data_IF_313939251544
#
_entry.id   IF_313939251544
#
_cell.length_a   1.000
_cell.length_b   1.000
_cell.length_c   1.000
_cell.angle_alpha   90.00
_cell.angle_beta   90.00
_cell.angle_gamma   90.00
#
_symmetry.space_group_name_H-M   'P 1'
#
loop_
_entity.id
_entity.type
_entity.pdbx_description
1 polymer ?
#
# COMPACT_ATOMS: atom_id res chain seq x y z
N UNK A 1 -2.14 -0.87 -8.14
CA UNK A 1 -1.55 0.09 -7.28
C UNK A 1 -1.58 -0.42 -6.39
N UNK A 2 -0.20 -0.54 -5.50
CA UNK A 2 0.23 -0.58 -3.94
C UNK A 2 -0.57 0.43 -2.91
N UNK A 3 -1.80 0.03 -2.39
CA UNK A 3 -2.32 0.79 -1.81
C UNK A 3 -1.20 1.58 -0.51
N UNK A 4 -0.42 1.05 -0.04
CA UNK A 4 0.71 1.55 0.43
C UNK A 4 1.87 2.47 -0.24
N UNK A 5 1.72 2.08 -1.40
CA UNK A 5 2.63 3.54 -2.19
C UNK A 5 1.62 4.62 -2.50
N UNK A 6 0.49 4.75 -2.32
CA UNK A 6 0.09 6.28 -2.30
C UNK A 6 -0.04 7.14 -1.58
N UNK A 7 0.88 8.30 -2.13
CA UNK A 7 0.96 9.45 -1.13
C UNK A 7 -0.41 9.85 -0.61
N UNK A 8 -1.04 9.99 -0.86
CA UNK A 8 -2.65 10.28 -0.42
C UNK A 8 -2.84 9.59 0.76
N UNK A 9 -2.58 8.29 1.71
CA UNK A 9 -2.35 7.98 2.72
C UNK A 9 -0.90 8.14 3.86
N UNK A 10 -0.27 9.12 3.38
CA UNK A 10 1.05 9.51 4.29
C UNK A 10 -0.08 10.89 5.60
N UNK A 11 0.68 10.40 6.59
CA UNK A 11 0.31 11.26 8.06
C UNK A 11 1.37 12.48 8.17
N UNK A 12 1.22 13.38 8.70
CA UNK A 12 2.46 14.19 9.09
C UNK A 12 3.47 13.31 9.68
N UNK A 13 3.35 12.86 10.82
CA UNK A 13 4.23 11.84 11.16
C UNK A 13 5.14 10.90 10.42
N UNK A 14 4.72 10.20 9.29
CA UNK A 14 5.11 10.03 7.93
C UNK A 14 5.80 10.62 7.04
N UNK A 15 5.86 11.73 7.40
CA UNK A 15 6.67 12.77 6.35
C UNK A 15 7.14 13.91 6.70
N UNK A 16 7.49 14.37 8.24
CA UNK A 16 7.71 14.86 8.82
C UNK A 16 9.67 15.18 8.37
N UNK A 17 10.00 16.04 8.09
CA UNK A 17 11.57 16.34 7.89
C UNK A 17 12.45 15.59 9.00
N UNK A 18 11.70 16.46 10.03
CA UNK A 18 12.60 16.21 11.29
C UNK A 18 12.82 15.13 11.68
N UNK A 19 12.27 13.92 11.32
CA UNK A 19 12.19 12.42 11.86
C UNK A 19 12.66 11.67 10.68
N UNK A 20 13.06 12.30 9.59
CA UNK A 20 13.94 11.75 8.26
C UNK A 20 14.63 12.43 7.89
N UNK A 21 16.41 12.31 8.37
CA UNK A 21 17.28 12.59 7.50
C UNK A 21 17.46 12.21 6.32
N UNK A 22 17.81 13.11 5.28
CA UNK A 22 18.27 12.85 4.04
C UNK A 22 19.03 14.11 3.71
N UNK A 23 20.04 13.67 2.91
CA UNK A 23 20.83 14.54 1.60
C UNK A 23 20.80 14.09 0.69
N UNK A 24 20.71 15.41 -0.03
CA UNK A 24 20.43 15.65 -1.82
C UNK A 24 21.68 15.01 -2.66
N UNK A 25 22.62 15.83 -2.02
CA UNK A 25 23.79 14.99 -2.56
C UNK A 25 24.04 13.57 -2.34
N UNK A 26 23.86 12.53 -1.67
CA UNK A 26 23.83 11.56 -1.90
C UNK A 26 22.76 10.66 -2.87
N UNK A 27 21.59 11.56 -2.96
CA UNK A 27 19.74 10.67 -3.75
C UNK A 27 20.82 10.20 -4.86
N UNK A 28 21.55 11.01 -5.49
CA UNK A 28 22.12 10.30 -6.94
C UNK A 28 22.42 9.23 -6.77
N UNK A 29 23.45 8.49 -5.99
CA UNK A 29 24.38 7.26 -5.73
C UNK A 29 23.25 6.40 -5.56
N UNK A 30 22.32 6.69 -3.93
CA UNK A 30 21.46 5.98 -3.81
C UNK A 30 20.55 5.30 -5.04
N UNK A 31 19.72 6.57 -5.89
CA UNK A 31 18.95 5.68 -6.69
C UNK A 31 19.63 4.85 -7.71
N UNK A 32 20.67 5.24 -8.14
CA UNK A 32 21.34 3.98 -9.21
C UNK A 32 21.98 2.73 -8.65
N UNK A 33 21.73 2.91 -6.78
CA UNK A 33 22.32 1.31 -6.43
C UNK A 33 21.50 0.94 -6.64
N UNK A 34 19.97 1.30 -6.59
CA UNK A 34 18.52 0.45 -6.23
C UNK A 34 18.32 -0.62 -7.27
N UNK A 35 18.04 -2.08 -6.75
CA UNK A 35 17.64 -2.94 -8.00
C UNK A 35 17.04 -2.64 -9.62
N UNK A 36 16.36 -1.76 -9.04
CA UNK A 36 15.18 -1.06 -9.88
C UNK A 36 15.49 -0.30 -11.44
N UNK A 37 16.85 0.33 -10.21
CA UNK A 37 17.81 0.85 -11.40
C UNK A 37 18.25 0.55 -12.44
N UNK A 38 18.87 -1.12 -12.15
CA UNK A 38 19.16 -1.80 -13.22
C UNK A 38 18.26 -2.57 -13.57
N UNK A 39 16.71 -2.23 -14.11
CA UNK A 39 15.97 -2.84 -15.08
C UNK A 39 15.21 -2.18 -15.21
N UNK A 40 15.02 -0.91 -15.73
CA UNK A 40 14.24 0.19 -16.40
C UNK A 40 14.02 -0.65 -18.01
N UNK A 41 12.30 -0.62 -17.45
CA UNK A 41 11.96 -0.84 -18.71
C UNK A 41 12.31 -0.24 -20.02
N UNK A 42 12.34 -0.74 -21.63
CA UNK A 42 12.32 -0.08 -22.26
C UNK A 42 11.14 0.47 -23.13
N UNK A 43 11.15 1.83 -23.23
CA UNK A 43 10.02 2.91 -23.84
C UNK A 43 10.08 1.41 -25.68
N UNK A 44 8.52 1.65 -26.12
CA UNK A 44 8.14 0.91 -27.39
C UNK A 44 8.48 2.84 -28.33
N UNK A 45 9.05 2.62 -29.42
CA UNK A 45 8.93 3.38 -30.45
C UNK A 45 7.86 2.99 -31.00
N UNK A 46 7.13 4.19 -30.56
CA UNK A 46 5.31 3.97 -30.83
C UNK A 46 5.09 5.32 -30.77
N UNK A 47 3.85 6.46 -31.34
CA UNK A 47 2.97 7.43 -31.48
C UNK A 47 2.47 6.97 -30.19
N UNK A 48 2.62 8.06 -29.58
CA UNK A 48 2.01 8.59 -27.91
C UNK A 48 0.38 7.83 -28.16
N UNK A 49 -0.51 8.25 -29.38
CA UNK A 49 -1.95 7.66 -29.01
C UNK A 49 -1.95 6.45 -29.85
N UNK A 50 -0.83 5.81 -29.42
CA UNK A 50 -1.05 4.28 -29.82
C UNK A 50 -1.43 3.65 -28.56
N UNK A 51 -2.69 2.77 -28.72
CA UNK A 51 -2.62 2.05 -27.55
C UNK A 51 -1.96 1.32 -26.62
N UNK A 52 -0.82 0.78 -27.76
CA UNK A 52 0.33 -0.50 -27.25
C UNK A 52 0.68 0.78 -26.19
N UNK A 53 0.89 2.38 -26.64
CA UNK A 53 1.72 2.85 -26.06
C UNK A 53 1.32 2.47 -24.04
N UNK A 54 -0.03 2.65 -24.31
CA UNK A 54 -0.67 2.61 -22.74
C UNK A 54 -0.85 1.54 -22.08
N UNK A 55 -0.92 0.26 -23.19
CA UNK A 55 -0.18 -0.85 -22.65
C UNK A 55 0.68 -1.36 -21.90
N UNK A 56 1.94 -0.49 -22.68
CA UNK A 56 3.06 -0.77 -22.26
C UNK A 56 3.36 0.04 -20.55
N UNK A 57 2.64 1.15 -20.71
CA UNK A 57 3.02 2.01 -19.46
C UNK A 57 1.98 0.67 -18.29
N UNK A 58 1.09 0.84 -18.17
CA UNK A 58 0.31 -0.05 -17.62
C UNK A 58 1.17 -1.30 -17.07
N UNK A 59 1.38 -1.98 -18.09
CA UNK A 59 2.22 -3.63 -17.44
C UNK A 59 3.58 -3.76 -17.52
N UNK A 60 4.34 -2.58 -17.82
CA UNK A 60 5.93 -3.14 -17.58
C UNK A 60 6.49 -1.05 -16.86
N UNK A 61 5.72 0.05 -17.51
CA UNK A 61 6.16 1.40 -16.49
C UNK A 61 5.71 1.78 -15.47
N UNK A 62 4.40 1.40 -15.24
CA UNK A 62 4.03 1.57 -14.00
C UNK A 62 4.27 0.17 -12.77
N UNK A 63 4.28 -0.79 -13.51
CA UNK A 63 4.75 -2.12 -12.17
C UNK A 63 7.11 -1.57 -12.11
N UNK A 64 7.73 -1.22 -12.80
CA UNK A 64 9.25 -0.59 -12.39
C UNK A 64 8.66 0.52 -11.75
N UNK A 65 8.14 1.58 -11.58
CA UNK A 65 7.63 2.75 -10.71
C UNK A 65 7.43 2.61 -9.35
N UNK A 66 6.43 1.41 -9.46
CA UNK A 66 5.79 0.89 -8.06
C UNK A 66 7.16 0.05 -7.36
N UNK A 67 7.95 -0.66 -8.17
CA UNK A 67 9.45 -1.37 -7.51
C UNK A 67 10.23 -0.29 -7.24
N UNK A 68 10.07 0.94 -7.77
CA UNK A 68 11.64 2.11 -7.70
C UNK A 68 10.98 2.59 -6.44
N UNK A 69 9.28 3.04 -6.25
CA UNK A 69 8.64 3.60 -4.96
C UNK A 69 8.84 2.73 -4.08
N UNK A 70 8.80 1.14 -3.70
CA UNK A 70 9.31 0.27 -3.03
C UNK A 70 10.61 0.21 -2.23
N UNK A 71 11.65 0.32 -3.45
CA UNK A 71 12.85 0.57 -2.85
C UNK A 71 13.44 1.91 -2.15
N UNK A 72 12.81 2.46 -2.55
CA UNK A 72 13.54 3.85 -2.09
C UNK A 72 12.98 3.95 -0.53
N UNK A 73 10.97 3.34 -0.29
CA UNK A 73 10.73 3.36 1.04
C UNK A 73 11.73 2.78 1.87
N UNK A 74 11.95 1.50 0.97
CA UNK A 74 12.68 0.91 2.18
C UNK A 74 14.46 1.15 2.50
N UNK A 75 14.88 2.16 1.91
CA UNK A 75 16.11 3.09 1.98
C UNK A 75 16.07 4.37 3.04
N UNK A 76 14.26 4.81 2.55
CA UNK A 76 14.80 6.72 3.22
C UNK A 76 13.28 6.47 4.52
N UNK A 77 12.52 5.47 4.17
CA UNK A 77 10.99 5.16 4.74
C UNK A 77 9.79 5.56 4.10
N UNK A 78 9.14 5.75 4.31
CA UNK A 78 7.86 5.64 3.51
C UNK A 78 7.60 7.51 2.94
N UNK A 79 8.21 8.43 3.28
CA UNK A 79 7.74 9.57 3.22
C UNK A 79 8.21 9.91 1.62
N UNK A 80 9.20 8.96 0.92
CA UNK A 80 9.90 8.99 -0.38
C UNK A 80 8.44 9.25 -1.24
N UNK A 81 7.20 8.16 -0.82
CA UNK A 81 6.50 7.69 -2.02
C UNK A 81 5.85 8.72 -2.30
N UNK A 82 5.66 10.21 -2.25
CA UNK A 82 5.42 11.35 -2.56
C UNK A 82 5.95 11.96 -3.74
N UNK A 83 7.19 11.14 -4.19
CA UNK A 83 7.80 11.55 -5.27
C UNK A 83 7.13 11.20 -6.78
N UNK A 84 6.30 10.42 -6.60
CA UNK A 84 5.47 10.49 -8.14
C UNK A 84 4.27 11.38 -7.71
N UNK A 85 3.78 11.84 -6.81
CA UNK A 85 2.62 12.63 -7.16
C UNK A 85 2.99 13.87 -7.61
N UNK A 86 2.32 13.66 -9.00
CA UNK A 86 2.63 14.51 -10.11
C UNK A 86 1.40 15.30 -9.79
N UNK A 87 1.71 16.62 -11.04
CA UNK A 87 1.06 17.11 -11.29
C UNK A 87 -0.11 16.95 -12.13
N UNK A 88 -0.78 17.36 -12.21
CA UNK A 88 -2.42 17.19 -13.30
C UNK A 88 -2.56 15.78 -13.14
N UNK A 89 -2.78 15.11 -14.21
CA UNK A 89 -3.17 13.61 -14.47
C UNK A 89 -2.19 12.72 -14.66
N UNK A 90 -1.06 13.42 -13.78
CA UNK A 90 -0.41 12.52 -13.61
C UNK A 90 -0.46 10.77 -12.70
N UNK A 91 0.83 10.20 -12.57
CA UNK A 91 0.77 8.63 -11.47
C UNK A 91 -0.59 8.80 -10.25
N UNK A 92 -0.60 10.20 -9.90
CA UNK A 92 -1.11 9.91 -8.62
C UNK A 92 -2.42 11.18 -8.40
N UNK A 93 -2.23 11.98 -9.84
CA UNK A 93 -3.07 12.81 -9.56
C UNK A 93 -2.96 13.76 -8.87
N UNK A 94 -2.83 15.55 -9.13
CA UNK A 94 -2.76 16.55 -8.19
C UNK A 94 -2.08 16.76 -7.34
N UNK A 95 -0.92 16.26 -7.71
CA UNK A 95 0.29 16.52 -6.60
C UNK A 95 1.20 17.74 -6.29
N UNK A 96 2.43 17.68 -5.82
CA UNK A 96 3.43 19.21 -5.57
C UNK A 96 4.42 18.81 -6.83
N UNK A 97 4.61 17.56 -7.39
CA UNK A 97 5.88 17.13 -8.02
C UNK A 97 5.44 17.41 -9.77
N UNK A 98 6.60 18.29 -9.98
CA UNK A 98 6.94 18.51 -11.27
C UNK A 98 8.02 17.40 -12.04
N UNK A 99 8.78 17.05 -11.94
CA UNK A 99 9.98 16.41 -12.40
C UNK A 99 9.77 14.60 -12.71
N UNK A 100 8.75 14.50 -12.69
CA UNK A 100 7.60 13.00 -12.46
C UNK A 100 6.46 13.21 -13.29
N UNK A 101 5.84 12.73 -14.45
CA UNK A 101 4.39 12.83 -14.85
C UNK A 101 3.84 11.35 -14.53
N UNK A 102 3.97 10.64 -15.65
CA UNK A 102 3.72 9.28 -15.30
C UNK A 102 4.33 8.21 -15.90
N UNK A 103 4.57 6.93 -16.21
CA UNK A 103 5.58 5.97 -16.94
C UNK A 103 5.56 6.22 -17.96
N UNK A 104 4.90 6.87 -19.13
CA UNK A 104 4.80 6.83 -20.28
C UNK A 104 5.08 8.02 -20.76
N UNK A 105 5.62 9.35 -20.40
CA UNK A 105 6.18 10.67 -20.44
C UNK A 105 7.54 10.90 -19.54
N UNK A 106 7.44 9.72 -18.53
CA UNK A 106 8.80 9.95 -18.07
C UNK A 106 9.81 9.26 -17.77
N UNK A 107 9.37 7.67 -17.83
CA UNK A 107 10.64 6.70 -18.65
C UNK A 107 10.97 7.09 -20.17
N UNK A 108 12.29 6.80 -20.58
CA UNK A 108 12.92 7.38 -21.68
C UNK A 108 14.12 6.66 -21.74
N UNK A 109 15.04 7.25 -21.87
CA UNK A 109 16.65 6.77 -21.68
C UNK A 109 16.69 6.20 -20.16
N UNK A 110 17.89 5.38 -19.93
CA UNK A 110 17.97 4.84 -18.62
C UNK A 110 18.81 5.78 -17.53
N UNK A 111 19.18 6.82 -18.33
CA UNK A 111 19.87 8.07 -17.66
C UNK A 111 19.16 9.23 -17.29
N UNK A 112 18.05 9.79 -18.28
CA UNK A 112 16.86 10.68 -18.31
C UNK A 112 15.94 10.34 -16.73
N UNK A 113 15.13 8.82 -17.24
CA UNK A 113 14.49 8.37 -16.34
C UNK A 113 15.41 8.62 -14.80
N UNK A 114 16.56 8.07 -14.80
CA UNK A 114 16.75 7.50 -13.32
C UNK A 114 16.81 9.84 -12.53
N UNK A 115 17.58 10.53 -13.89
CA UNK A 115 17.81 11.95 -13.13
C UNK A 115 16.54 12.72 -12.73
N UNK A 116 15.19 12.45 -13.55
CA UNK A 116 13.84 12.48 -13.16
C UNK A 116 13.52 11.83 -11.83
N UNK A 117 14.07 10.84 -11.39
CA UNK A 117 13.41 10.08 -9.98
C UNK A 117 14.15 11.44 -9.05
N UNK A 118 15.34 11.29 -9.29
CA UNK A 118 16.45 11.73 -8.69
C UNK A 118 15.78 13.25 -8.04
N UNK A 119 15.56 14.03 -8.93
CA UNK A 119 14.87 15.34 -9.72
C UNK A 119 13.37 15.61 -8.68
N UNK A 120 12.94 14.36 -9.00
CA UNK A 120 11.23 14.63 -8.07
C UNK A 120 11.46 14.05 -6.54
N UNK A 121 12.21 13.21 -6.23
CA UNK A 121 12.67 12.89 -5.13
C UNK A 121 12.99 14.44 -4.09
N UNK A 122 14.07 14.71 -4.60
CA UNK A 122 14.46 16.12 -4.30
C UNK A 122 13.54 17.37 -4.13
N UNK A 123 12.67 16.98 -5.11
CA UNK A 123 11.50 18.15 -5.18
C UNK A 123 10.63 17.94 -4.18
N UNK A 124 9.98 16.72 -4.20
CA UNK A 124 9.06 16.09 -3.15
C UNK A 124 9.89 16.66 -1.55
N UNK A 125 11.12 16.08 -1.13
CA UNK A 125 11.78 16.43 0.00
C UNK A 125 11.37 18.27 0.35
N UNK A 126 11.85 18.74 -0.90
CA UNK A 126 12.35 20.24 -0.85
C UNK A 126 10.51 20.98 -0.62
N UNK A 127 9.28 21.05 -0.76
CA UNK A 127 8.22 21.00 -0.52
C UNK A 127 7.60 20.03 1.11
N UNK A 128 8.08 19.11 1.15
CA UNK A 128 7.89 18.97 2.67
C UNK A 128 8.81 20.09 3.57
N UNK A 129 10.14 19.85 3.36
CA UNK A 129 10.50 21.05 4.08
C UNK A 129 10.40 22.34 4.04
N UNK A 130 9.38 23.17 3.06
CA UNK A 130 9.04 24.04 2.61
C UNK A 130 7.28 24.26 3.83
N UNK A 131 6.73 22.78 3.73
CA UNK A 131 5.78 23.06 4.48
C UNK A 131 5.65 23.28 5.96
N UNK A 132 6.63 22.11 6.55
CA UNK A 132 7.32 22.17 7.89
C UNK A 132 7.71 23.52 8.22
N UNK A 133 8.65 24.32 7.82
CA UNK A 133 9.02 25.80 7.96
C UNK A 133 7.36 26.90 8.09
N UNK A 134 6.77 26.47 7.05
CA UNK A 134 4.72 26.67 7.18
C UNK A 134 4.49 26.77 7.94
N UNK A 135 4.39 25.39 9.02
CA UNK A 135 3.66 24.81 10.10
C UNK A 135 4.40 25.81 11.28
N UNK A 136 5.75 25.58 11.16
CA UNK A 136 6.50 26.47 12.96
C UNK A 136 6.37 28.18 12.19
N UNK A 137 6.09 28.72 11.16
CA UNK A 137 6.33 30.18 11.17
C UNK A 137 4.58 30.29 11.91
N UNK A 138 3.58 29.55 12.33
CA UNK A 138 2.84 29.39 12.76
C UNK A 138 2.60 28.87 14.64
N UNK A 139 3.04 29.44 15.44
CA UNK A 139 2.91 28.36 16.59
C UNK A 139 1.83 28.27 17.15
N UNK A 140 0.89 27.33 17.35
CA UNK A 140 -0.30 26.80 18.05
C UNK A 140 -0.41 26.19 18.87
N UNK A 141 -1.53 26.53 19.63
CA UNK A 141 -1.99 25.56 21.17
C UNK A 141 -3.62 25.90 21.20
N UNK A 142 -3.74 24.20 21.04
CA UNK A 142 -5.00 23.66 21.17
C UNK A 142 -5.83 24.44 22.33
N UNK A 143 -5.26 24.30 23.36
CA UNK A 143 -5.71 24.88 24.65
C UNK A 143 -6.27 26.63 24.38
N UNK A 144 -5.81 27.06 23.73
CA UNK A 144 -5.93 28.60 23.63
C UNK A 144 -6.61 28.81 22.09
N UNK A 145 -7.51 27.83 21.70
CA UNK A 145 -8.04 28.40 20.10
C UNK A 145 -8.67 28.98 20.27
N UNK A 146 -9.26 29.75 21.23
CA UNK A 146 -10.31 30.94 21.39
C UNK A 146 -9.65 32.06 21.24
N UNK A 147 -8.76 32.08 21.26
CA UNK A 147 -7.47 33.78 21.39
C UNK A 147 -6.80 33.80 20.41
N UNK A 148 -6.24 32.41 19.84
CA UNK A 148 -5.26 32.16 18.70
C UNK A 148 -6.47 31.90 17.38
N UNK A 149 -7.73 32.07 17.56
CA UNK A 149 -8.85 31.94 16.33
C UNK A 149 -8.45 32.62 14.74
N UNK A 150 -7.55 33.89 15.26
CA UNK A 150 -7.44 34.63 13.77
C UNK A 150 -5.52 34.23 13.35
N UNK A 151 -5.03 33.46 14.11
CA UNK A 151 -3.72 33.51 14.02
C UNK A 151 -3.92 31.24 13.04
N UNK A 152 -4.93 30.80 13.77
CA UNK A 152 -5.33 29.38 12.33
C UNK A 152 -5.92 29.79 11.02
N UNK A 153 -6.92 30.75 11.42
CA UNK A 153 -7.48 31.15 10.02
C UNK A 153 -6.40 31.51 9.33
N UNK A 154 -5.27 32.01 9.06
CA UNK A 154 -4.40 32.92 8.44
C UNK A 154 -3.24 31.76 7.90
N UNK A 155 -3.01 30.88 9.04
CA UNK A 155 -2.24 29.39 8.95
C UNK A 155 -3.04 28.53 7.86
N UNK A 156 -4.32 28.52 7.94
CA UNK A 156 -5.01 27.44 6.99
C UNK A 156 -5.08 28.42 5.72
N UNK A 157 -5.56 29.69 5.90
CA UNK A 157 -5.12 30.55 4.32
C UNK A 157 -4.07 29.91 3.67
N UNK A 158 -2.85 30.62 4.51
CA UNK A 158 -1.69 30.54 3.51
C UNK A 158 -1.50 29.41 2.88
N UNK A 159 -1.56 27.83 3.83
CA UNK A 159 -1.58 27.20 3.25
C UNK A 159 -1.98 26.85 2.09
N UNK A 160 -3.66 27.14 2.56
CA UNK A 160 -4.14 26.98 0.90
C UNK A 160 -3.73 27.32 -0.20
N UNK A 161 -3.50 28.59 -0.29
CA UNK A 161 -2.28 29.30 -0.99
C UNK A 161 -1.17 28.98 -1.74
N UNK A 162 -0.38 28.43 -0.67
CA UNK A 162 0.78 27.58 -0.86
C UNK A 162 0.58 26.46 -2.24
N UNK A 163 -0.33 25.74 -1.46
CA UNK A 163 -1.04 24.52 -2.13
C UNK A 163 -1.05 24.62 -4.04
N UNK A 164 -2.14 25.95 -3.83
CA UNK A 164 -2.54 26.19 -5.12
C UNK A 164 -1.22 26.68 -5.72
N UNK A 165 -0.77 27.50 -5.69
CA UNK A 165 0.68 28.17 -6.13
C UNK A 165 1.66 26.52 -6.47
N UNK A 166 1.90 25.60 -5.79
CA UNK A 166 2.74 24.68 -5.72
C UNK A 166 2.24 23.59 -7.21
N UNK A 167 0.84 23.58 -6.85
CA UNK A 167 -0.35 22.47 -7.44
C UNK A 167 -0.25 23.56 -9.31
N UNK A 168 -0.54 24.68 -9.07
CA UNK A 168 -1.07 25.20 -10.55
C UNK A 168 -2.75 25.02 -10.34
N UNK A 169 -3.25 24.25 -9.23
CA UNK A 169 -4.66 24.51 -9.51
C UNK A 169 -5.18 23.16 -10.26
N UNK A 170 -4.22 22.11 -10.98
CA UNK A 170 -4.44 21.21 -11.84
C UNK A 170 -5.38 20.28 -11.57
N UNK A 171 -5.58 19.24 -12.21
CA UNK A 171 -6.80 18.10 -11.85
C UNK A 171 -6.34 17.56 -10.17
N UNK A 172 -7.32 16.96 -9.70
CA UNK A 172 -6.81 16.01 -8.60
C UNK A 172 -6.77 17.52 -7.16
N UNK A 173 -6.02 18.58 -7.36
CA UNK A 173 -5.13 19.51 -6.61
C UNK A 173 -5.41 19.49 -5.10
N UNK A 174 -7.21 19.65 -5.09
CA UNK A 174 -7.53 20.06 -3.91
C UNK A 174 -7.14 18.51 -3.01
N UNK A 175 -6.89 17.83 -2.82
CA UNK A 175 -7.03 16.39 -2.55
C UNK A 175 -5.82 16.15 -1.91
N UNK A 176 -4.82 16.85 -2.09
CA UNK A 176 -3.73 16.92 -1.61
C UNK A 176 -3.33 18.96 -0.88
N UNK A 177 -4.10 19.43 -1.11
CA UNK A 177 -4.82 20.53 -0.09
C UNK A 177 -5.25 20.28 1.00
N UNK A 178 -6.57 19.27 0.75
CA UNK A 178 -7.18 18.90 1.84
C UNK A 178 -6.26 18.05 2.75
N UNK A 179 -5.31 17.03 2.27
CA UNK A 179 -4.50 16.42 3.46
C UNK A 179 -3.39 17.45 3.97
N UNK A 180 -2.90 18.24 3.26
CA UNK A 180 -1.75 19.42 4.23
C UNK A 180 -2.12 20.05 5.25
N UNK A 181 -3.48 20.07 4.95
CA UNK A 181 -4.84 20.94 5.78
C UNK A 181 -4.78 20.20 7.23
N UNK A 182 -4.99 18.80 6.84
CA UNK A 182 -4.89 17.34 8.11
C UNK A 182 -3.51 17.59 8.57
N UNK A 183 -2.62 17.45 7.94
CA UNK A 183 -1.29 17.33 8.48
C UNK A 183 -0.89 18.66 9.05
N UNK A 184 -1.89 20.18 9.19
CA UNK A 184 -1.29 21.14 9.71
C UNK A 184 -2.01 21.25 10.91
N UNK A 185 -2.78 20.56 11.09
CA UNK A 185 -3.67 19.94 12.13
C UNK A 185 -3.22 19.22 13.26
N UNK A 186 -3.20 18.02 12.64
CA UNK A 186 -2.45 17.10 13.14
C UNK A 186 -0.70 17.61 14.28
N UNK A 187 0.21 18.61 13.43
CA UNK A 187 1.27 18.71 13.85
C UNK A 187 0.61 19.53 14.92
N UNK A 188 -0.11 19.96 15.34
CA UNK A 188 -0.77 21.35 16.51
C UNK A 188 -1.55 20.36 17.59
N UNK A 189 -1.55 18.90 17.21
CA UNK A 189 -2.16 18.18 18.12
C UNK A 189 -3.33 18.03 18.43
N UNK A 190 -4.36 18.35 17.11
CA UNK A 190 -5.78 17.82 16.74
C UNK A 190 -5.21 16.02 16.45
N UNK A 191 -6.38 15.57 17.06
CA UNK A 191 -6.86 14.18 16.87
C UNK A 191 -6.94 13.91 15.02
N UNK A 192 -6.26 12.91 14.60
CA UNK A 192 -5.87 12.66 13.57
C UNK A 192 -7.45 12.51 12.49
N UNK A 193 -8.31 11.65 12.70
CA UNK A 193 -9.61 11.41 12.34
C UNK A 193 -10.15 12.74 12.57
N UNK A 194 -10.54 13.38 13.52
CA UNK A 194 -11.02 15.05 13.57
C UNK A 194 -10.82 15.83 12.24
N UNK A 195 -9.14 15.54 12.24
CA UNK A 195 -8.91 16.85 11.98
C UNK A 195 -9.02 16.38 9.94
N UNK A 196 -9.32 15.15 9.42
CA UNK A 196 -9.78 14.67 8.34
C UNK A 196 -11.20 15.42 8.11
N UNK A 197 -12.04 14.80 9.27
CA UNK A 197 -13.36 15.45 9.44
C UNK A 197 -13.36 17.13 9.48
N UNK A 198 -12.96 17.53 9.87
CA UNK A 198 -12.76 18.89 9.89
C UNK A 198 -12.58 19.53 8.30
N UNK A 199 -11.50 19.45 8.34
CA UNK A 199 -11.18 19.57 7.16
C UNK A 199 -12.15 19.36 5.78
N UNK A 200 -13.06 18.15 5.69
CA UNK A 200 -13.51 17.42 5.03
C UNK A 200 -15.13 18.47 4.71
N UNK A 201 -15.61 18.48 5.92
CA UNK A 201 -16.91 20.09 6.27
C UNK A 201 -16.56 21.18 6.38
N UNK A 202 -15.26 21.68 5.97
CA UNK A 202 -14.58 22.87 5.76
C UNK A 202 -14.20 23.51 4.08
N UNK A 203 -13.72 22.08 3.63
CA UNK A 203 -14.29 22.30 1.97
C UNK A 203 -14.89 21.65 1.52
N UNK A 204 -15.82 20.59 1.90
CA UNK A 204 -17.05 19.99 1.39
C UNK A 204 -16.92 20.35 0.04
N UNK A 205 -16.26 19.59 -1.37
CA UNK A 205 -16.31 19.22 -2.29
C UNK A 205 -16.21 20.67 -3.13
N UNK A 206 -16.17 22.11 -2.55
CA UNK A 206 -16.11 23.38 -3.13
C UNK A 206 -15.01 23.47 -3.67
N UNK A 207 -13.59 23.07 -3.86
CA UNK A 207 -12.89 23.04 -4.99
C UNK A 207 -13.03 22.40 -5.84
N UNK A 208 -12.48 23.00 -6.94
CA UNK A 208 -13.17 22.27 -8.89
C UNK A 208 -11.37 21.90 -8.93
N UNK A 209 -10.94 21.13 -9.98
CA UNK A 209 -10.43 20.37 -10.97
C UNK A 209 -10.29 21.67 -11.82
N UNK A 210 -9.29 21.73 -12.08
CA UNK A 210 -8.82 23.21 -13.11
C UNK A 210 -9.02 24.26 -12.87
N UNK A 211 -9.41 24.58 -11.43
CA UNK A 211 -10.18 26.24 -11.05
C UNK A 211 -9.12 26.31 -10.17
N UNK A 212 -8.51 27.86 -9.92
CA UNK A 212 -8.12 28.02 -8.60
C UNK A 212 -9.25 28.61 -7.83
N UNK A 213 -9.43 28.69 -6.56
CA UNK A 213 -10.48 28.84 -5.90
C UNK A 213 -10.50 30.90 -5.79
N UNK A 214 -11.46 30.83 -6.00
CA UNK A 214 -12.04 32.57 -5.38
C UNK A 214 -11.07 32.71 -4.26
N UNK A 215 -10.03 33.92 -4.04
CA UNK A 215 -9.93 34.68 -2.40
C UNK A 215 -11.05 34.19 -1.71
N UNK A 216 -12.63 34.91 -1.78
CA UNK A 216 -13.83 34.64 -1.00
C UNK A 216 -14.08 33.16 -0.35
N UNK A 217 -13.54 32.46 -1.22
CA UNK A 217 -13.89 31.10 -0.64
C UNK A 217 -12.75 30.17 0.25
N UNK A 218 -11.38 31.29 -0.30
CA UNK A 218 -10.35 30.40 0.46
C UNK A 218 -10.26 31.21 2.08
N UNK A 219 -10.81 32.46 1.90
CA UNK A 219 -10.67 32.90 3.27
C UNK A 219 -12.58 31.78 4.15
N UNK A 220 -12.96 32.26 3.39
CA UNK A 220 -14.86 31.17 4.04
C UNK A 220 -14.09 29.83 4.30
N UNK A 221 -13.45 29.46 3.54
CA UNK A 221 -12.71 27.98 3.84
C UNK A 221 -12.07 27.82 5.28
N UNK A 222 -10.86 29.17 5.37
CA UNK A 222 -10.21 29.25 6.31
C UNK A 222 -10.59 29.28 7.76
N UNK A 223 -11.62 30.45 7.70
CA UNK A 223 -12.30 30.91 8.95
C UNK A 223 -13.52 29.79 9.48
N UNK A 224 -14.11 28.39 8.76
CA UNK A 224 -14.81 28.27 8.93
C UNK A 224 -14.04 26.90 9.69
N UNK A 225 -12.91 26.73 9.23
CA UNK A 225 -11.73 25.30 9.57
C UNK A 225 -11.37 25.95 11.10
N UNK A 226 -11.26 27.00 11.73
CA UNK A 226 -10.82 28.02 13.03
C UNK A 226 -11.68 27.88 13.49
N UNK A 227 -13.14 28.46 13.21
CA UNK A 227 -14.41 28.16 13.99
C UNK A 227 -15.00 26.75 14.19
N UNK A 228 -14.23 25.95 13.63
CA UNK A 228 -14.97 24.40 14.23
C UNK A 228 -14.06 24.21 15.11
N UNK A 229 -12.91 24.44 15.67
CA UNK A 229 -11.68 23.86 16.41
C UNK A 229 -12.38 24.30 18.11
N UNK A 230 -12.13 23.15 18.50
CA UNK A 230 -12.27 23.70 20.04
C UNK A 230 -10.78 22.92 21.12
N UNK A 231 -11.30 23.55 22.33
CA UNK A 231 -10.05 23.04 23.24
C UNK A 231 -9.69 21.58 23.36
N UNK A 232 -11.09 20.76 23.28
CA UNK A 232 -11.06 19.81 23.66
C UNK A 232 -10.68 18.44 22.44
N UNK A 233 -10.72 19.15 21.24
CA UNK A 233 -10.40 18.58 19.94
C UNK A 233 -9.10 17.31 20.22
N UNK A 234 -8.41 17.77 21.16
CA UNK A 234 -6.86 17.37 21.20
C UNK A 234 -6.64 15.71 20.93
N UNK A 235 -5.58 15.11 20.96
CA UNK A 235 -5.48 13.83 20.65
C UNK A 235 -5.48 13.09 22.24
N UNK A 236 -6.87 12.38 21.83
CA UNK A 236 -7.12 11.49 23.28
C UNK A 236 -5.57 10.53 23.76
N UNK A 237 -5.16 10.87 24.96
CA UNK A 237 -4.31 9.37 25.49
C UNK A 237 -4.84 7.95 24.97
N UNK A 238 -4.21 7.77 23.31
CA UNK A 238 -4.48 6.59 23.75
C UNK A 238 -4.80 5.39 24.06
N UNK A 239 -5.78 4.69 24.70
CA UNK A 239 -5.89 3.43 25.75
C UNK A 239 -5.23 2.51 24.74
N UNK A 240 -4.70 1.67 25.35
CA UNK A 240 -4.08 0.45 24.81
C UNK A 240 -4.49 0.36 23.18
N UNK A 241 -3.31 0.28 22.28
CA UNK A 241 -3.28 -0.47 21.14
C UNK A 241 -4.29 -1.59 20.59
N UNK A 242 -5.11 -0.79 20.03
CA UNK A 242 -5.99 -2.47 19.51
C UNK A 242 -5.60 -3.20 19.28
N UNK A 243 -6.03 -4.80 19.42
CA UNK A 243 -5.51 -5.80 19.32
C UNK A 243 -5.80 -6.33 18.03
N UNK A 244 -5.23 -5.62 16.80
CA UNK A 244 -6.02 -6.36 15.55
C UNK A 244 -5.80 -8.09 15.08
N UNK A 245 -5.31 -8.61 15.76
CA UNK A 245 -5.39 -10.06 15.90
C UNK A 245 -6.64 -10.10 16.81
N UNK A 246 -6.65 -9.98 17.62
CA UNK A 246 -8.50 -9.95 18.36
C UNK A 246 -9.34 -9.38 17.32
N UNK A 247 -9.00 -8.16 16.90
CA UNK A 247 -10.63 -7.90 15.83
C UNK A 247 -10.37 -9.17 14.66
N UNK A 248 -9.25 -9.40 13.75
CA UNK A 248 -9.27 -10.21 12.87
C UNK A 248 -10.28 -11.14 13.53
N UNK A 249 -9.80 -11.91 14.14
CA UNK A 249 -10.51 -13.29 14.95
C UNK A 249 -12.11 -13.04 15.42
N UNK A 250 -11.97 -12.10 15.32
CA UNK A 250 -13.73 -11.54 15.56
C UNK A 250 -15.08 -11.46 14.10
N UNK A 251 -14.18 -10.45 13.51
CA UNK A 251 -14.06 -10.34 11.99
C UNK A 251 -14.48 -11.97 11.12
N UNK A 252 -13.10 -12.69 11.38
CA UNK A 252 -13.15 -13.70 10.56
C UNK A 252 -14.06 -14.77 11.31
N UNK A 253 -14.73 -14.82 12.38
CA UNK A 253 -16.04 -15.75 13.08
C UNK A 253 -17.23 -14.89 12.00
N UNK A 254 -17.31 -13.78 11.80
CA UNK A 254 -18.68 -12.85 11.71
C UNK A 254 -18.82 -12.89 10.18
N UNK A 255 -17.53 -12.98 9.26
CA UNK A 255 -17.91 -12.71 7.91
C UNK A 255 -18.71 -14.29 7.33
N UNK A 256 -19.60 -13.70 6.57
CA UNK A 256 -20.60 -15.08 5.57
C UNK A 256 -19.82 -15.34 4.72
N UNK A 257 -18.58 -16.23 4.67
CA UNK A 257 -17.84 -16.95 3.85
C UNK A 257 -18.53 -17.70 3.26
N UNK A 258 -19.50 -18.76 3.43
CA UNK A 258 -20.44 -19.33 2.44
C UNK A 258 -20.94 -18.42 1.31
N UNK A 259 -20.95 -17.29 1.26
CA UNK A 259 -21.81 -16.45 0.24
C UNK A 259 -20.59 -16.08 -0.85
N UNK A 260 -19.28 -16.63 -0.32
CA UNK A 260 -17.91 -16.60 -1.24
C UNK A 260 -18.46 -17.29 -2.43
N UNK A 261 -17.97 -16.37 -3.80
CA UNK A 261 -17.95 -17.57 -5.30
C UNK A 261 -17.14 -18.60 -4.67
N UNK A 262 -17.58 -20.05 -5.44
CA UNK A 262 -17.25 -21.25 -5.71
C UNK A 262 -15.78 -21.16 -6.27
N UNK A 263 -15.69 -20.36 -6.89
CA UNK A 263 -14.49 -20.61 -7.70
C UNK A 263 -14.61 -21.82 -9.02
N UNK A 264 -15.68 -22.15 -8.97
CA UNK A 264 -15.97 -23.68 -10.00
C UNK A 264 -14.53 -24.59 -9.87
N UNK A 265 -14.91 -25.05 -8.75
CA UNK A 265 -13.69 -26.21 -8.01
C UNK A 265 -13.04 -27.10 -9.32
N UNK A 266 -13.03 -26.84 -10.44
CA UNK A 266 -12.27 -27.76 -11.50
C UNK A 266 -10.67 -27.25 -11.51
N UNK A 267 -9.49 -27.97 -11.46
CA UNK A 267 -8.82 -27.90 -11.74
C UNK A 267 -8.30 -27.40 -12.86
N UNK A 268 -7.46 -26.22 -12.70
CA UNK A 268 -7.23 -25.38 -14.04
C UNK A 268 -5.61 -25.35 -14.12
N UNK A 269 -5.14 -25.81 -15.21
CA UNK A 269 -3.58 -25.22 -15.54
C UNK A 269 -4.04 -24.10 -16.52
N UNK A 270 -3.33 -23.32 -15.93
CA UNK A 270 -3.19 -21.77 -16.79
C UNK A 270 -2.01 -21.63 -17.70
N UNK A 271 -2.65 -20.69 -18.62
CA UNK A 271 -1.69 -20.62 -19.94
C UNK A 271 -0.30 -20.16 -19.58
N UNK A 272 -0.28 -19.09 -18.29
CA UNK A 272 1.08 -18.45 -17.87
C UNK A 272 1.32 -18.80 -16.17
N UNK A 273 2.35 -18.52 -15.68
CA UNK A 273 2.71 -18.96 -14.09
C UNK A 273 2.61 -17.57 -14.09
N UNK A 274 1.34 -17.13 -13.32
CA UNK A 274 1.23 -15.66 -12.98
C UNK A 274 1.58 -15.29 -11.40
N UNK A 275 2.47 -16.42 -10.82
CA UNK A 275 2.58 -16.24 -9.43
C UNK A 275 4.47 -16.16 -9.43
N UNK A 276 5.07 -17.06 -10.59
CA UNK A 276 6.24 -17.00 -10.65
C UNK A 276 6.74 -16.05 -11.99
N UNK A 277 6.39 -15.30 -12.69
CA UNK A 277 6.12 -14.49 -13.36
C UNK A 277 6.07 -12.54 -12.86
N UNK A 278 5.19 -12.93 -11.87
CA UNK A 278 4.86 -11.91 -10.90
C UNK A 278 6.08 -11.74 -10.29
N UNK A 279 6.67 -12.78 -9.26
CA UNK A 279 8.17 -12.96 -8.31
C UNK A 279 9.29 -12.32 -9.30
N UNK A 280 8.97 -12.87 -10.46
CA UNK A 280 10.57 -12.53 -11.70
C UNK A 280 10.14 -10.89 -11.85
N UNK A 281 8.99 -10.35 -12.19
CA UNK A 281 8.80 -9.08 -12.79
C UNK A 281 9.01 -8.37 -11.18
N UNK A 282 8.08 -8.65 -10.00
CA UNK A 282 7.98 -7.19 -8.93
C UNK A 282 9.57 -7.58 -8.00
N UNK A 283 9.75 -8.74 -7.41
CA UNK A 283 10.18 -9.60 -6.50
C UNK A 283 11.89 -9.47 -6.98
N UNK A 284 11.70 -9.32 -8.27
CA UNK A 284 13.58 -9.47 -9.24
C UNK A 284 14.08 -8.46 -9.24
N UNK A 285 12.66 -7.02 -9.53
CA UNK A 285 13.32 -6.16 -9.99
C UNK A 285 13.73 -4.87 -8.74
N UNK A 286 13.32 -5.90 -7.44
CA UNK A 286 13.42 -4.84 -6.03
C UNK A 286 15.29 -5.84 -5.47
N UNK A 287 15.01 -7.03 -5.70
CA UNK A 287 16.70 -7.79 -5.63
C UNK A 287 16.46 -9.29 -6.14
N UNK A 288 17.60 -9.30 -7.19
CA UNK A 288 17.01 -10.77 -7.62
C UNK A 288 17.55 -11.84 -6.72
N UNK A 289 18.03 -12.11 -5.36
CA UNK A 289 18.31 -13.06 -4.69
C UNK A 289 17.17 -13.12 -3.79
N UNK A 290 16.18 -12.12 -3.44
CA UNK A 290 14.70 -12.36 -2.95
C UNK A 290 13.80 -13.11 -3.21
N UNK A 291 13.66 -12.80 -4.94
CA UNK A 291 12.66 -13.27 -5.66
C UNK A 291 13.56 -14.72 -5.93
N UNK A 292 14.76 -14.92 -5.97
CA UNK A 292 15.28 -16.86 -6.16
C UNK A 292 14.87 -17.28 -5.15
N UNK A 293 14.85 -17.12 -3.86
CA UNK A 293 14.30 -17.64 -2.92
C UNK A 293 12.55 -17.57 -2.90
N UNK A 294 12.14 -16.30 -2.89
CA UNK A 294 10.53 -16.15 -3.39
C UNK A 294 10.04 -17.62 -4.38
N UNK A 295 10.89 -17.98 -5.49
CA UNK A 295 11.00 -19.28 -6.70
C UNK A 295 11.08 -20.16 -5.83
N UNK A 296 12.05 -20.52 -5.37
CA UNK A 296 12.43 -21.32 -4.30
C UNK A 296 11.33 -22.47 -3.69
N UNK A 297 10.69 -21.32 -2.62
CA UNK A 297 9.89 -21.50 -1.88
C UNK A 297 8.66 -21.91 -2.30
N UNK A 298 8.28 -21.41 -3.37
CA UNK A 298 7.32 -21.83 -4.16
C UNK A 298 7.20 -22.88 -4.99
N UNK A 299 7.85 -23.15 -5.50
CA UNK A 299 8.43 -24.93 -5.90
C UNK A 299 7.61 -25.72 -4.94
N UNK A 300 8.91 -25.47 -3.91
CA UNK A 300 8.47 -26.61 -2.78
C UNK A 300 7.22 -26.18 -2.49
N UNK A 301 6.77 -25.04 -2.35
CA UNK A 301 4.48 -25.56 -1.68
C UNK A 301 4.18 -26.09 -2.98
N UNK A 302 4.95 -26.00 -4.28
CA UNK A 302 4.00 -26.76 -4.77
C UNK A 302 4.39 -27.93 -5.22
N UNK A 303 5.27 -29.00 -4.59
CA UNK A 303 5.72 -29.91 -4.18
C UNK A 303 4.78 -30.76 -2.91
N UNK A 304 4.64 -29.41 -1.84
CA UNK A 304 4.04 -29.52 -0.41
C UNK A 304 2.51 -29.80 -1.28
N UNK A 305 2.02 -29.13 -2.20
CA UNK A 305 0.64 -29.44 -2.01
C UNK A 305 0.39 -31.03 -3.34
N UNK A 306 1.18 -30.94 -3.87
CA UNK A 306 0.74 -32.43 -4.63
C UNK A 306 1.44 -33.85 -3.97
N UNK A 307 2.00 -33.61 -2.85
CA UNK A 307 2.21 -34.71 -1.60
C UNK A 307 1.03 -34.81 -0.58
N UNK A 308 -0.12 -33.85 -1.08
CA UNK A 308 -1.00 -33.68 -0.23
C UNK A 308 -0.66 -33.04 1.50
N UNK A 309 0.43 -32.25 1.53
CA UNK A 309 0.83 -32.32 2.97
C UNK A 309 -0.35 -31.32 3.54
N UNK A 310 -0.18 -31.06 5.01
CA UNK A 310 -1.49 -29.95 5.86
C UNK A 310 -0.79 -29.01 6.18
N UNK A 311 -1.69 -28.06 5.64
CA UNK A 311 -1.43 -26.37 6.31
C UNK A 311 -1.12 -26.68 7.61
N UNK A 312 -0.17 -26.34 8.18
CA UNK A 312 0.32 -25.68 9.20
C UNK A 312 1.29 -24.84 9.63
N UNK A 313 1.94 -24.34 10.73
CA UNK A 313 2.94 -22.90 10.88
C UNK A 313 4.28 -23.71 9.68
N UNK A 314 4.40 -25.14 11.06
CA UNK A 314 5.83 -25.79 9.97
C UNK A 314 5.90 -26.07 9.11
N UNK A 315 4.97 -26.21 7.93
CA UNK A 315 4.88 -25.84 6.37
C UNK A 315 5.29 -24.63 6.21
N UNK A 316 4.77 -23.38 6.30
CA UNK A 316 5.01 -22.04 6.31
C UNK A 316 6.21 -21.93 6.82
N UNK A 317 6.43 -22.13 7.98
CA UNK A 317 8.56 -21.89 7.88
C UNK A 317 9.52 -22.69 7.10
N UNK A 318 8.89 -23.56 6.57
CA UNK A 318 9.54 -24.29 5.86
C UNK A 318 10.04 -23.46 4.15
N UNK A 319 9.11 -22.96 4.30
CA UNK A 319 8.37 -21.99 2.96
C UNK A 319 9.89 -20.30 3.11
N UNK A 320 9.23 -19.81 4.25
CA UNK A 320 9.62 -18.64 4.58
C UNK A 320 11.52 -18.50 5.00
N UNK A 321 11.71 -19.85 5.36
CA UNK A 321 13.24 -19.99 5.14
C UNK A 321 13.93 -19.44 3.60
N UNK A 322 13.47 -20.39 3.18
CA UNK A 322 13.68 -19.96 1.52
C UNK A 322 13.32 -17.81 1.34
N UNK A 323 12.44 -18.13 1.60
CA UNK A 323 12.18 -16.51 1.23
C UNK A 323 13.02 -15.54 1.86
N UNK A 324 13.34 -15.57 3.23
CA UNK A 324 14.01 -14.85 3.93
C UNK A 324 15.52 -15.08 3.72
N UNK A 325 16.09 -16.59 3.05
CA UNK A 325 17.64 -16.92 2.72
C UNK A 325 18.46 -17.04 3.80
N UNK A 326 17.46 -17.93 4.93
CA UNK A 326 17.81 -18.41 6.45
C UNK A 326 18.77 -19.36 6.27
N UNK A 327 19.70 -19.89 7.14
CA UNK A 327 20.42 -21.24 7.32
C UNK A 327 19.39 -22.07 7.98
N UNK A 328 18.62 -21.47 8.75
CA UNK A 328 17.59 -22.12 9.81
C UNK A 328 16.11 -21.53 9.60
N UNK A 329 15.20 -22.58 9.95
CA UNK A 329 13.76 -21.83 9.69
C UNK A 329 13.94 -20.55 11.09
N UNK A 330 12.65 -19.86 10.39
CA UNK A 330 12.61 -18.36 11.22
C UNK A 330 11.35 -19.00 12.33
N UNK A 331 11.50 -18.58 13.43
CA UNK A 331 11.40 -18.84 14.55
C UNK A 331 9.91 -18.01 14.41
N UNK A 332 8.75 -18.95 15.22
CA UNK A 332 7.54 -18.59 15.98
C UNK A 332 7.89 -17.00 16.38
N UNK A 333 7.27 -15.47 16.50
CA UNK A 333 7.68 -14.61 17.33
C UNK A 333 7.22 -14.56 18.65
N UNK A 334 8.15 -14.33 19.23
CA UNK A 334 7.96 -14.25 20.98
C UNK A 334 7.20 -12.85 21.30
N UNK A 335 7.24 -11.93 21.01
CA UNK A 335 6.51 -10.47 21.02
C UNK A 335 5.36 -10.38 20.45
N UNK A 336 4.48 -8.86 21.11
CA UNK A 336 3.13 -8.31 19.84
C UNK A 336 4.36 -8.19 18.45
N UNK A 337 3.28 -8.13 17.35
CA UNK A 337 3.81 -7.87 16.22
C UNK A 337 3.49 -6.70 15.98
N UNK A 338 4.07 -5.74 14.90
CA UNK A 338 3.52 -4.56 14.55
C UNK A 338 3.63 -4.18 13.00
N UNK A 339 2.54 -3.77 12.23
CA UNK A 339 2.74 -3.89 11.18
C UNK A 339 1.71 -2.64 10.76
N UNK A 340 2.32 -1.72 9.43
CA UNK A 340 1.31 -0.64 9.16
C UNK A 340 1.90 0.61 9.84
N UNK A 341 3.17 0.82 10.46
CA UNK A 341 4.04 1.17 10.72
C UNK A 341 3.52 1.36 12.62
N UNK A 342 3.22 0.35 12.90
CA UNK A 342 2.37 0.28 14.49
C UNK A 342 1.19 0.91 14.70
N UNK A 343 0.37 1.00 13.42
CA UNK A 343 -0.95 0.95 13.51
C UNK A 343 -1.54 0.14 13.78
N UNK A 344 -1.39 -0.82 13.65
CA UNK A 344 -1.34 -2.40 13.82
C UNK A 344 -0.70 -2.92 14.67
N UNK A 345 -1.48 -3.67 15.99
CA UNK A 345 -0.75 -4.26 16.97
C UNK A 345 -1.09 -5.97 17.10
N UNK A 346 -0.45 -6.73 16.85
CA UNK A 346 -0.86 -8.09 16.93
C UNK A 346 -0.39 -8.69 17.94
N UNK A 347 -1.43 -9.31 19.00
CA UNK A 347 -0.86 -9.98 20.41
C UNK A 347 -0.29 -10.53 19.98
N UNK A 348 0.05 -11.53 21.60
CA UNK A 348 0.83 -12.78 21.15
C UNK A 348 0.33 -13.10 22.82
N UNK A 349 -0.29 -14.67 22.89
CA UNK A 349 -0.06 -15.54 23.89
C UNK A 349 0.56 -16.63 23.65
N UNK A 350 0.48 -17.42 24.81
CA UNK A 350 0.58 -18.65 24.90
C UNK A 350 0.11 -19.74 24.33
N UNK A 351 -0.84 -19.67 23.46
CA UNK A 351 -1.90 -20.31 22.80
C UNK A 351 -2.04 -19.86 21.18
N UNK A 352 -1.58 -18.54 20.81
CA UNK A 352 -1.32 -18.19 19.54
C UNK A 352 -1.04 -18.95 17.96
N UNK A 353 0.44 -19.24 18.35
CA UNK A 353 0.91 -20.55 17.89
C UNK A 353 -0.41 -21.46 17.11
N UNK A 354 -0.74 -22.00 18.41
CA UNK A 354 -2.10 -23.64 18.41
C UNK A 354 -3.01 -22.85 17.66
N UNK A 355 -3.48 -21.71 17.72
CA UNK A 355 -4.90 -20.80 17.36
C UNK A 355 -4.67 -20.45 15.64
N UNK A 356 -3.01 -20.17 15.68
CA UNK A 356 -3.28 -20.27 13.99
C UNK A 356 -2.59 -21.70 13.62
N UNK A 357 -2.65 -22.96 14.13
CA UNK A 357 -2.71 -23.91 13.46
C UNK A 357 -3.91 -24.21 12.72
N UNK A 358 -5.23 -24.50 13.90
CA UNK A 358 -6.13 -24.83 14.02
C UNK A 358 -6.99 -23.59 12.91
N UNK A 359 -6.55 -22.39 12.83
CA UNK A 359 -7.20 -21.46 11.85
C UNK A 359 -6.64 -22.02 10.62
N UNK A 360 -5.32 -22.51 9.99
CA UNK A 360 -5.05 -22.90 9.13
C UNK A 360 -5.50 -24.34 8.46
N UNK A 361 -5.62 -25.24 9.57
CA UNK A 361 -6.36 -26.63 8.68
C UNK A 361 -7.55 -26.26 8.73
N UNK A 362 -8.24 -25.44 9.02
CA UNK A 362 -9.35 -25.43 8.19
C UNK A 362 -9.62 -25.10 6.61
N UNK A 363 -8.52 -25.00 5.88
CA UNK A 363 -8.63 -24.25 4.60
C UNK A 363 -8.53 -25.40 4.25
N UNK A 364 -8.86 -26.92 4.74
CA UNK A 364 -8.58 -28.07 4.13
C UNK A 364 -9.80 -28.56 3.70
N UNK A 365 -10.32 -29.02 2.10
CA UNK A 365 -11.39 -29.91 1.88
C UNK A 365 -12.34 -30.54 2.24
N UNK A 366 -11.33 -31.57 3.43
CA UNK A 366 -12.35 -32.54 3.90
C UNK A 366 -12.65 -31.88 5.37
N UNK A 367 -12.81 -30.68 5.63
CA UNK A 367 -13.31 -30.01 6.32
C UNK A 367 -14.47 -30.73 6.69
N UNK A 368 -15.33 -30.52 7.74
CA UNK A 368 -16.70 -31.30 7.77
C UNK A 368 -18.00 -30.82 7.08
N UNK A 369 -17.91 -29.23 6.80
CA UNK A 369 -18.48 -28.32 5.50
C UNK A 369 -17.38 -27.73 4.70
N UNK A 370 -16.98 -27.84 3.65
CA UNK A 370 -15.89 -27.27 3.65
C UNK A 370 -16.79 -25.96 2.53
N UNK A 371 -15.97 -25.20 2.85
CA UNK A 371 -16.17 -23.31 2.49
C UNK A 371 -16.05 -23.78 0.88
N UNK A 372 -16.33 -22.38 0.34
CA UNK A 372 -16.31 -22.57 -1.66
C UNK A 372 -14.17 -22.21 -1.36
N UNK A 373 -13.45 -22.71 -2.40
CA UNK A 373 -12.34 -22.30 -2.32
C UNK A 373 -12.06 -20.80 -2.64
N UNK A 374 -12.36 -20.32 -3.08
CA UNK A 374 -12.32 -18.59 -2.92
C UNK A 374 -12.18 -18.19 -1.43
N UNK A 375 -12.82 -18.50 -0.38
CA UNK A 375 -12.82 -18.26 0.97
C UNK A 375 -12.06 -19.32 1.52
N UNK A 376 -12.14 -20.40 1.36
CA UNK A 376 -10.64 -20.83 1.87
C UNK A 376 -9.22 -20.28 1.85
N UNK A 377 -8.91 -19.86 0.57
CA UNK A 377 -7.63 -19.35 0.11
C UNK A 377 -7.82 -17.95 0.39
N UNK A 378 -8.43 -17.04 0.60
CA UNK A 378 -8.48 -15.90 1.13
C UNK A 378 -8.31 -15.65 2.86
N UNK A 379 -9.10 -17.01 3.39
CA UNK A 379 -9.23 -17.09 4.72
C UNK A 379 -7.60 -17.27 5.27
N UNK A 380 -6.90 -18.41 4.37
CA UNK A 380 -5.85 -18.40 4.99
C UNK A 380 -4.88 -17.60 4.83
N UNK A 381 -4.80 -16.67 3.46
CA UNK A 381 -4.07 -15.41 3.64
C UNK A 381 -4.24 -14.79 4.76
N UNK A 382 -5.61 -13.90 5.17
CA UNK A 382 -5.47 -13.26 6.38
C UNK A 382 -4.71 -13.53 7.31
N UNK A 383 -5.47 -15.14 7.61
CA UNK A 383 -4.72 -15.36 8.81
C UNK A 383 -3.35 -15.10 9.07
N UNK A 384 -2.43 -15.81 8.18
CA UNK A 384 -1.00 -15.42 8.28
C UNK A 384 -0.83 -13.78 8.36
N UNK A 385 -1.76 -13.20 7.48
CA UNK A 385 -1.26 -11.39 7.85
C UNK A 385 -1.70 -10.77 8.92
N UNK A 386 -2.55 -10.95 9.46
CA UNK A 386 -2.94 -11.18 11.09
C UNK A 386 -2.57 -11.80 12.30
N UNK A 387 -2.46 -13.16 12.23
CA UNK A 387 -1.32 -13.71 13.26
C UNK A 387 -0.15 -13.05 13.14
N UNK A 388 0.16 -12.76 11.74
CA UNK A 388 1.87 -12.09 11.68
C UNK A 388 3.06 -12.93 12.33
N UNK A 389 3.20 -14.52 11.90
CA UNK A 389 3.81 -15.27 12.56
C UNK A 389 5.28 -15.12 12.57
N UNK A 390 5.75 -14.22 11.99
CA UNK A 390 7.22 -13.53 11.58
C UNK A 390 7.77 -12.29 11.57
N UNK A 391 8.55 -12.20 12.04
CA UNK A 391 8.83 -10.66 12.11
C UNK A 391 9.67 -9.88 10.57
N UNK A 392 9.59 -10.78 9.94
CA UNK A 392 9.68 -10.14 8.04
C UNK A 392 8.77 -11.17 7.29
N UNK A 393 8.62 -10.46 6.35
CA UNK A 393 7.93 -11.19 5.11
C UNK A 393 6.50 -11.86 5.04
N UNK A 394 6.06 -11.56 6.44
CA UNK A 394 4.17 -12.13 6.43
C UNK A 394 3.82 -12.04 5.11
N UNK A 395 3.46 -11.20 4.75
CA UNK A 395 2.71 -10.76 3.24
C UNK A 395 3.16 -11.66 1.96
N UNK A 396 4.61 -12.37 2.17
CA UNK A 396 4.96 -12.97 1.26
C UNK A 396 4.97 -14.60 1.43
N UNK A 397 5.06 -15.15 3.04
CA UNK A 397 4.28 -15.82 3.32
C UNK A 397 2.97 -15.90 3.44
N UNK A 398 2.24 -15.28 3.54
CA UNK A 398 0.49 -15.10 3.09
C UNK A 398 -0.08 -15.31 1.58
N UNK A 399 0.83 -14.98 0.78
CA UNK A 399 1.02 -14.98 -0.24
C UNK A 399 1.23 -16.64 -0.88
N UNK A 400 2.16 -17.00 -0.37
CA UNK A 400 2.21 -18.29 -0.73
C UNK A 400 1.06 -19.78 0.15
N UNK A 401 1.00 -18.97 0.94
CA UNK A 401 0.12 -19.53 1.96
C UNK A 401 -1.54 -19.77 0.74
N UNK A 402 -1.73 -18.63 0.13
CA UNK A 402 -3.28 -18.57 -1.03
C UNK A 402 -2.76 -19.51 -2.03
N UNK A 403 -1.63 -19.05 -2.62
CA UNK A 403 -0.97 -20.28 -3.43
C UNK A 403 -1.33 -21.52 -3.36
N UNK A 404 -0.79 -22.27 -2.07
CA UNK A 404 -0.59 -23.34 -1.70
C UNK A 404 -2.19 -24.05 -1.66
N UNK A 405 -3.24 -23.34 -1.03
CA UNK A 405 -5.10 -23.59 -0.73
C UNK A 405 -5.20 -24.03 -2.36
N UNK A 406 -4.75 -23.22 -3.33
CA UNK A 406 -5.20 -23.52 -4.75
C UNK A 406 -4.17 -24.66 -5.26
N UNK A 407 -3.02 -24.84 -4.74
CA UNK A 407 -2.57 -25.88 -5.78
C UNK A 407 -3.03 -27.09 -5.06
N UNK A 408 -3.35 -27.25 -3.91
CA UNK A 408 -4.10 -28.08 -3.47
C UNK A 408 -5.39 -28.94 -3.86
N UNK A 409 -6.36 -28.24 -4.75
CA UNK A 409 -7.32 -28.46 -5.33
C UNK A 409 -6.67 -28.53 -6.99
N UNK A 410 -5.52 -28.63 -7.45
CA UNK A 410 -5.48 -28.53 -8.76
C UNK A 410 -5.17 -27.45 -9.86
N UNK A 411 -5.36 -26.16 -9.04
CA UNK A 411 -5.40 -25.20 -9.05
C UNK A 411 -4.34 -23.70 -9.35
N UNK A 412 -3.97 -23.32 -10.60
CA UNK A 412 -2.92 -22.20 -10.65
C UNK A 412 -3.75 -20.87 -11.39
N UNK A 413 -2.72 -19.97 -11.30
CA UNK A 413 -3.35 -18.60 -11.95
C UNK A 413 -2.30 -18.14 -12.85
N UNK A 414 -3.57 -17.40 -13.90
CA UNK A 414 -2.81 -16.47 -15.09
C UNK A 414 -1.85 -15.43 -14.77
N UNK A 415 -3.07 -14.93 -13.35
CA UNK A 415 -2.30 -13.20 -12.67
C UNK A 415 -2.62 -13.82 -10.93
N UNK A 416 -1.58 -12.40 -10.29
CA UNK A 416 -1.71 -12.54 -9.03
C UNK A 416 -2.12 -10.73 -8.88
N UNK A 417 -2.03 -10.20 -9.57
CA UNK A 417 -1.80 -8.71 -9.06
C UNK A 417 -2.39 -8.21 -8.32
N UNK A 418 -3.78 -7.97 -8.29
CA UNK A 418 -4.81 -8.00 -7.15
C UNK A 418 -4.47 -8.38 -5.76
N UNK A 419 -3.95 -9.79 -5.82
CA UNK A 419 -3.48 -10.61 -4.62
C UNK A 419 -2.69 -10.10 -3.73
N UNK A 420 -1.01 -8.92 -4.61
CA UNK A 420 -0.10 -9.20 -3.92
C UNK A 420 0.06 -7.37 -3.82
N UNK A 421 -0.94 -6.68 -4.03
CA UNK A 421 -0.84 -5.27 -4.32
C UNK A 421 -2.38 -4.52 -3.15
N UNK A 422 -3.40 -5.23 -2.79
CA UNK A 422 -4.06 -4.50 -2.07
C UNK A 422 -3.62 -5.39 -0.38
N UNK A 423 -3.81 -4.03 0.39
CA UNK A 423 -3.49 -4.34 1.86
C UNK A 423 -4.90 -4.25 2.37
N UNK A 424 -5.81 -4.94 3.54
CA UNK A 424 -6.61 -5.49 3.86
C UNK A 424 -6.72 -5.16 5.67
N UNK A 425 -7.69 -4.20 5.98
CA UNK A 425 -7.93 -4.11 7.58
C UNK A 425 -8.15 -5.54 8.27
N UNK A 426 -7.91 -5.32 9.17
CA UNK A 426 -8.42 -5.79 10.40
C UNK A 426 -9.45 -6.21 10.98
N UNK A 427 -10.81 -5.03 11.04
CA UNK A 427 -11.90 -4.85 11.58
C UNK A 427 -12.74 -4.34 10.45
N UNK A 428 -12.97 -4.42 9.08
CA UNK A 428 -14.20 -4.39 7.91
C UNK A 428 -13.61 -5.90 7.14
N UNK A 429 -14.97 -6.25 7.48
CA UNK A 429 -15.54 -7.59 7.07
C UNK A 429 -16.32 -7.70 4.74
N UNK A 430 -16.02 -6.09 4.84
CA UNK A 430 -16.30 -6.45 3.45
C UNK A 430 -15.07 -6.56 2.84
N UNK A 431 -13.44 -6.53 3.23
CA UNK A 431 -12.17 -6.51 3.34
C UNK A 431 -12.07 -8.25 2.60
N UNK A 432 -12.54 -9.14 3.57
CA UNK A 432 -12.07 -10.15 3.08
C UNK A 432 -13.23 -10.82 1.80
N UNK A 433 -14.28 -10.10 2.05
CA UNK A 433 -15.09 -10.56 0.85
C UNK A 433 -14.34 -10.04 -0.42
N UNK A 434 -13.96 -9.00 -0.57
CA UNK A 434 -13.43 -8.26 -1.72
C UNK A 434 -12.04 -9.00 -1.78
N UNK A 435 -11.02 -9.41 -0.97
CA UNK A 435 -9.98 -10.31 -1.22
C UNK A 435 -10.58 -11.97 -1.93
N UNK A 436 -11.84 -12.40 -1.78
CA UNK A 436 -12.53 -13.26 -2.30
C UNK A 436 -12.78 -13.93 -3.81
N UNK A 437 -13.73 -12.27 -4.16
CA UNK A 437 -13.80 -11.49 -5.46
C UNK A 437 -12.73 -11.42 -6.40
N UNK A 438 -11.65 -10.75 -5.66
CA UNK A 438 -10.43 -10.69 -6.69
C UNK A 438 -9.30 -12.19 -6.85
N UNK A 439 -9.71 -12.76 -5.99
CA UNK A 439 -9.15 -14.40 -6.30
C UNK A 439 -10.20 -14.97 -7.58
N UNK A 440 -11.76 -14.79 -6.99
CA UNK A 440 -12.57 -15.21 -8.04
C UNK A 440 -11.87 -14.49 -9.80
N UNK A 441 -12.09 -13.07 -9.81
CA UNK A 441 -11.51 -12.63 -10.89
C UNK A 441 -10.58 -13.57 -11.72
N UNK A 442 -9.14 -13.73 -10.84
CA UNK A 442 -8.19 -14.33 -11.57
C UNK A 442 -8.48 -16.09 -11.69
N UNK A 443 -9.33 -16.71 -11.25
CA UNK A 443 -9.79 -17.91 -11.48
C UNK A 443 -10.48 -17.61 -12.90
N UNK A 444 -11.75 -16.89 -13.46
CA UNK A 444 -12.18 -16.63 -14.04
C UNK A 444 -11.52 -16.45 -15.51
N UNK A 445 -11.00 -15.46 -14.85
CA UNK A 445 -9.65 -14.88 -16.31
C UNK A 445 -8.80 -16.22 -16.89
N UNK A 446 -8.26 -16.91 -15.90
CA UNK A 446 -7.65 -17.95 -15.86
C UNK A 446 -8.17 -19.26 -16.88
N UNK A 447 -9.58 -19.55 -16.66
CA UNK A 447 -10.35 -20.23 -17.37
C UNK A 447 -10.40 -20.13 -18.80
N UNK A 448 -11.25 -18.76 -18.84
CA UNK A 448 -11.35 -18.09 -19.97
C UNK A 448 -9.58 -18.12 -20.62
N UNK A 449 -8.54 -17.69 -20.32
CA UNK A 449 -7.24 -17.92 -21.00
C UNK A 449 -7.07 -19.54 -21.86
N UNK A 450 -7.22 -20.67 -20.69
CA UNK A 450 -7.21 -22.00 -20.91
C UNK A 450 -7.63 -22.66 -21.95
N UNK A 451 -9.20 -22.07 -22.21
CA UNK A 451 -10.47 -22.33 -23.13
C UNK A 451 -10.10 -21.74 -24.56
N UNK A 452 -9.74 -20.90 -24.69
CA UNK A 452 -9.00 -20.22 -25.59
C UNK A 452 -7.60 -20.89 -26.35
N UNK A 453 -6.94 -21.48 -25.38
CA UNK A 453 -5.97 -22.50 -26.04
C UNK A 453 -6.13 -23.57 -26.67
N UNK A 454 -7.61 -24.28 -26.83
CA UNK A 454 -7.97 -25.15 -27.01
C UNK A 454 -9.06 -25.17 -28.01
N UNK A 455 -9.47 -24.34 -27.80
CA UNK A 455 -10.12 -23.94 -29.37
C UNK A 455 -8.93 -23.61 -30.71
#
# INVERSE_FOLDING_TARGET
MIVELAPGHLSWDDVDPARHPFDSTSAAEVVRSLGPARRLPRRPEIPFGDPAMSTWSWEEGKPWADAMSHALAEHYGRWVVGWRWAHDEGDFDGGPVGNWCCPQDSITTPEETLDRVIAALCEWRAWLESLAGWFEAYPLDLADVEEQRILWDRAARNLILQVVDRTGCGSGWYGHCHQVLSWFLTRWGVAADLAQELVDQAVGGRFQSWTGPDPVLVEDVAERLARSLRPDDGARSAGPAPDHLQRWLAVRDAVPWEQSPDGGGQPVTPSRDGAAEDIRAFDGALDPTRAQGLLAALELLRADAARGASLDFELIQRWQQHVLDTPQPPPFRSLPAFAKRGRERYGISRDTRARLDACLAESAKDAGRPLPLTARAARAYLDVCFFHPFDDGNARAAFLTLVFVLAREGVALDGVSLLRRVTFQADEPQDALILTRYIDTHLEQTRRSAASLRS
#
